data_IF_164430031629
#
_entry.id   IF_164430031629
#
_cell.length_a   1.000
_cell.length_b   1.000
_cell.length_c   1.000
_cell.angle_alpha   90.00
_cell.angle_beta   90.00
_cell.angle_gamma   90.00
#
_symmetry.space_group_name_H-M   'P 1'
#
loop_
_entity.id
_entity.type
_entity.pdbx_description
1 polymer ?
#
# COMPACT_ATOMS: atom_id res chain seq x y z
N UNK A 1 21.26 9.43 2.47
CA UNK A 1 20.31 9.02 2.98
C UNK A 1 19.98 7.76 2.93
N UNK A 2 19.61 6.93 4.34
CA UNK A 2 19.31 5.56 4.12
C UNK A 2 18.14 5.44 3.61
N UNK A 3 17.97 4.27 3.18
CA UNK A 3 16.75 3.54 2.66
C UNK A 3 15.63 3.67 3.56
N UNK A 4 14.51 3.59 2.91
CA UNK A 4 13.29 3.87 3.71
C UNK A 4 12.67 2.42 3.93
N UNK A 5 12.87 1.99 5.06
CA UNK A 5 12.57 0.67 5.71
C UNK A 5 12.35 0.33 7.28
N UNK A 6 11.79 -0.93 7.67
CA UNK A 6 11.40 -0.62 8.98
C UNK A 6 10.01 -0.79 8.89
N UNK A 7 9.13 -0.03 7.83
CA UNK A 7 7.76 0.18 8.18
C UNK A 7 6.99 -1.26 7.81
N UNK A 8 7.52 -1.56 6.54
CA UNK A 8 6.59 -2.94 5.89
C UNK A 8 6.80 -3.96 6.52
N UNK A 9 7.05 -3.88 8.11
CA UNK A 9 7.45 -5.43 9.16
C UNK A 9 6.22 -4.48 10.31
N UNK A 10 5.71 -3.57 10.58
CA UNK A 10 4.43 -2.83 11.16
C UNK A 10 3.30 -4.26 10.65
N UNK A 11 2.46 -3.88 11.81
CA UNK A 11 1.06 -4.68 11.48
C UNK A 11 0.72 -3.60 10.49
N UNK A 12 -0.35 -4.52 9.82
CA UNK A 12 -1.42 -3.42 9.21
C UNK A 12 -2.41 -2.79 10.12
N UNK A 13 -3.18 -1.81 10.24
CA UNK A 13 -4.09 -1.46 11.29
C UNK A 13 -4.75 -0.42 10.37
N UNK A 14 -5.88 -0.21 10.98
CA UNK A 14 -7.00 0.94 10.30
C UNK A 14 -6.30 2.16 10.47
N UNK A 15 -6.97 3.43 9.40
CA UNK A 15 -6.58 4.10 9.20
C UNK A 15 -6.51 5.28 10.60
N UNK A 16 -7.51 5.06 11.88
CA UNK A 16 -7.38 6.10 12.87
C UNK A 16 -6.16 5.36 13.57
N UNK A 17 -5.93 4.22 13.71
CA UNK A 17 -5.08 3.07 14.42
C UNK A 17 -3.01 3.75 13.65
N UNK A 18 -3.49 4.50 12.64
CA UNK A 18 -2.57 4.58 11.62
C UNK A 18 -1.90 6.38 12.14
N UNK A 19 -2.79 6.77 12.23
CA UNK A 19 -2.94 8.57 12.43
C UNK A 19 -2.08 8.29 14.57
N UNK A 20 -2.70 8.04 14.87
CA UNK A 20 -1.92 8.12 16.99
C UNK A 20 -0.58 8.62 16.76
N UNK A 21 -0.33 7.38 16.51
CA UNK A 21 1.64 8.35 16.39
C UNK A 21 2.19 9.35 15.93
N UNK A 22 1.39 9.80 15.00
CA UNK A 22 1.40 11.08 14.24
C UNK A 22 0.16 12.19 14.66
N UNK A 23 -0.66 11.95 15.32
CA UNK A 23 -1.47 12.97 15.92
C UNK A 23 -0.96 14.50 16.36
N UNK A 24 0.18 14.12 16.96
CA UNK A 24 0.48 15.36 17.77
C UNK A 24 1.00 16.41 16.34
N UNK A 25 1.72 15.93 15.42
CA UNK A 25 1.88 17.04 14.22
C UNK A 25 1.02 17.64 13.75
N UNK A 26 -0.10 17.77 14.02
CA UNK A 26 -1.33 17.91 13.20
C UNK A 26 -2.62 19.17 14.38
N UNK A 27 -3.21 19.48 13.82
CA UNK A 27 -4.34 20.39 14.77
C UNK A 27 -5.22 18.68 14.70
N UNK A 28 -5.62 18.41 15.91
CA UNK A 28 -6.50 17.41 16.84
C UNK A 28 -7.72 16.95 16.05
N UNK A 29 -8.28 18.04 16.04
CA UNK A 29 -9.52 17.83 15.69
C UNK A 29 -9.87 17.98 14.36
N UNK A 30 -9.15 18.67 13.53
CA UNK A 30 -9.42 19.18 11.91
C UNK A 30 -8.48 17.79 11.82
N UNK A 31 -7.58 16.79 12.11
CA UNK A 31 -6.55 15.73 11.67
C UNK A 31 -8.01 15.00 11.87
N UNK A 32 -8.83 14.45 13.04
CA UNK A 32 -9.60 13.53 13.25
C UNK A 32 -11.29 13.65 12.34
N UNK A 33 -11.32 14.74 12.12
CA UNK A 33 -12.73 15.11 11.06
C UNK A 33 -12.02 14.51 9.46
N UNK A 34 -10.96 15.10 9.50
CA UNK A 34 -10.68 14.74 7.70
C UNK A 34 -10.48 13.39 7.42
N UNK A 35 -9.74 12.51 8.61
CA UNK A 35 -9.81 10.99 8.74
C UNK A 35 -11.62 10.16 8.62
N UNK A 36 -12.14 10.60 9.27
CA UNK A 36 -13.46 10.57 9.36
C UNK A 36 -14.19 10.64 7.91
N UNK A 37 -14.22 12.03 7.81
CA UNK A 37 -14.34 12.52 6.12
C UNK A 37 -14.28 11.34 5.01
N UNK A 38 -12.93 10.78 4.80
CA UNK A 38 -12.28 10.13 3.77
C UNK A 38 -12.34 8.62 4.40
N UNK A 39 -12.74 8.26 5.23
CA UNK A 39 -13.45 6.94 5.46
C UNK A 39 -15.12 7.11 5.16
N UNK A 40 -15.99 7.78 5.34
CA UNK A 40 -16.85 7.96 4.99
C UNK A 40 -17.22 7.94 3.38
N UNK A 41 -16.54 8.35 2.53
CA UNK A 41 -16.78 8.18 1.53
C UNK A 41 -15.81 6.97 0.63
N UNK A 42 -14.98 6.42 1.41
CA UNK A 42 -14.22 5.33 1.05
C UNK A 42 -15.09 3.93 2.03
N UNK A 43 -16.40 3.81 2.16
CA UNK A 43 -17.37 2.84 2.38
C UNK A 43 -17.10 1.75 1.44
N UNK A 44 -17.51 2.36 -0.11
CA UNK A 44 -17.13 0.93 -0.85
C UNK A 44 -16.11 1.58 -2.23
N UNK A 45 -14.79 1.14 -1.70
CA UNK A 45 -14.06 1.89 -2.88
C UNK A 45 -13.76 0.43 -3.49
N UNK A 46 -13.42 1.32 -5.04
CA UNK A 46 -12.63 0.56 -5.89
C UNK A 46 -11.62 -0.86 -5.57
N UNK A 47 -11.15 -0.73 -6.78
CA UNK A 47 -9.49 -1.67 -7.16
C UNK A 47 -10.08 -2.99 -6.64
N UNK A 48 -10.57 -3.04 -5.46
CA UNK A 48 -10.48 -4.17 -4.33
C UNK A 48 -9.71 -3.66 -3.49
N UNK A 49 -9.21 -2.24 -3.17
CA UNK A 49 -8.94 -1.80 -1.75
C UNK A 49 -9.59 -1.84 -0.64
N UNK A 50 -9.65 -2.01 0.19
CA UNK A 50 -9.96 -1.39 1.79
C UNK A 50 -10.56 -0.11 2.24
N UNK A 51 -11.75 -0.01 3.27
CA UNK A 51 -11.68 1.59 3.28
C UNK A 51 -10.63 2.43 3.51
N UNK A 52 -9.64 1.34 4.63
CA UNK A 52 -8.96 2.09 4.96
C UNK A 52 -7.65 2.55 4.29
N UNK A 53 -7.54 1.55 3.64
CA UNK A 53 -6.67 1.82 2.40
C UNK A 53 -6.80 2.79 1.40
N UNK A 54 -8.06 2.72 0.72
CA UNK A 54 -8.49 3.93 0.21
C UNK A 54 -8.70 5.19 0.65
N UNK A 55 -9.49 5.24 1.85
CA UNK A 55 -9.18 6.52 2.76
C UNK A 55 -7.84 7.06 3.19
N UNK A 56 -6.52 6.47 3.45
CA UNK A 56 -5.59 6.97 3.49
C UNK A 56 -4.50 7.33 2.39
N UNK A 57 -4.64 6.65 0.62
CA UNK A 57 -4.25 7.21 -0.23
C UNK A 57 -5.04 8.55 -0.65
N UNK A 58 -6.85 8.89 -0.52
CA UNK A 58 -7.38 10.17 -0.34
C UNK A 58 -6.99 10.89 0.44
N UNK A 59 -6.69 10.99 1.96
CA UNK A 59 -6.24 11.61 3.06
C UNK A 59 -4.84 12.12 2.92
N UNK A 60 -3.83 11.30 2.07
CA UNK A 60 -2.76 11.87 1.62
C UNK A 60 -2.55 12.92 0.74
N UNK A 61 -3.70 12.67 -0.41
CA UNK A 61 -4.05 13.98 -1.47
C UNK A 61 -5.34 14.77 -1.16
N UNK A 62 -5.56 14.67 -0.14
CA UNK A 62 -6.56 15.93 0.73
C UNK A 62 -5.43 17.23 0.87
N UNK A 63 -5.96 18.51 0.50
CA UNK A 63 -4.85 19.49 0.81
C UNK A 63 -6.01 20.01 1.27
N UNK A 64 -5.01 20.61 2.29
CA UNK A 64 -5.63 21.52 3.66
C UNK A 64 -4.93 23.18 3.72
N UNK A 65 -6.31 23.42 4.44
CA UNK A 65 -5.89 25.25 4.34
C UNK A 65 -5.47 25.45 5.58
N UNK A 66 -3.84 25.86 6.42
CA UNK A 66 -2.99 26.07 5.23
C UNK A 66 -2.16 25.09 4.43
N UNK A 67 -1.79 24.71 3.45
CA UNK A 67 -1.13 23.96 2.72
C UNK A 67 -0.13 23.26 3.58
N UNK A 68 0.97 24.20 4.20
CA UNK A 68 1.90 23.25 5.33
C UNK A 68 1.64 22.36 6.29
N UNK A 69 0.12 22.75 6.29
CA UNK A 69 -0.20 21.75 7.48
C UNK A 69 -1.02 20.73 7.04
N UNK A 70 -1.12 20.54 5.67
CA UNK A 70 -1.30 18.92 5.15
C UNK A 70 -0.93 17.98 5.26
N UNK A 71 -1.32 16.97 5.41
CA UNK A 71 -0.76 15.54 5.35
C UNK A 71 0.33 15.01 4.78
N UNK A 72 0.32 15.17 3.28
CA UNK A 72 1.27 14.76 1.90
C UNK A 72 2.95 16.00 2.40
N UNK A 73 2.27 17.42 2.78
CA UNK A 73 3.28 18.56 3.27
C UNK A 73 4.38 17.69 4.37
N UNK A 74 3.70 17.55 5.43
CA UNK A 74 4.41 17.27 6.44
C UNK A 74 4.95 15.93 6.26
N UNK A 75 4.42 15.01 5.91
CA UNK A 75 5.09 13.30 5.64
C UNK A 75 6.19 13.25 4.36
N UNK A 76 6.25 14.86 3.45
CA UNK A 76 7.24 14.68 2.33
C UNK A 76 8.38 15.09 3.13
N UNK A 77 7.90 16.42 3.76
CA UNK A 77 8.67 16.86 4.70
C UNK A 77 9.74 15.86 5.75
N UNK A 78 9.01 15.19 6.24
CA UNK A 78 10.01 13.90 6.92
C UNK A 78 10.76 13.30 6.27
N UNK A 79 10.11 12.68 5.02
CA UNK A 79 10.65 11.63 4.15
C UNK A 79 12.28 12.49 3.45
N UNK A 80 11.79 13.30 3.95
CA UNK A 80 13.47 14.21 3.09
C UNK A 80 14.18 14.69 4.05
N UNK A 81 14.47 14.65 5.09
CA UNK A 81 14.88 14.32 6.65
C UNK A 81 15.94 13.26 6.65
N UNK A 82 17.19 13.78 6.80
CA UNK A 82 18.36 12.82 6.93
C UNK A 82 18.07 11.91 8.19
N UNK A 83 17.67 12.29 9.02
CA UNK A 83 17.28 11.70 10.73
C UNK A 83 16.30 10.68 10.08
N UNK A 84 16.73 9.59 9.99
CA UNK A 84 15.77 8.41 9.70
C UNK A 84 14.36 7.85 11.30
N UNK A 85 14.92 8.81 12.04
CA UNK A 85 14.56 8.42 13.56
C UNK A 85 12.86 8.83 13.39
N UNK A 86 13.15 10.11 12.94
CA UNK A 86 11.71 10.97 12.76
C UNK A 86 10.75 10.40 12.22
N UNK A 87 11.35 9.41 10.94
CA UNK A 87 10.18 8.74 10.24
C UNK A 87 9.42 7.60 10.80
N UNK A 88 9.90 6.95 12.10
CA UNK A 88 9.13 5.92 12.95
C UNK A 88 7.89 6.28 13.04
N UNK A 89 7.11 7.62 13.38
CA UNK A 89 5.92 7.82 13.83
C UNK A 89 5.01 7.34 12.47
N UNK A 90 5.37 7.66 11.45
CA UNK A 90 4.98 7.39 10.37
C UNK A 90 4.88 6.02 9.86
N UNK A 91 5.46 4.86 10.34
CA UNK A 91 5.63 3.59 10.21
C UNK A 91 4.28 3.02 9.85
N UNK A 92 2.90 2.90 10.75
CA UNK A 92 1.70 2.55 10.38
C UNK A 92 1.06 3.30 9.39
N UNK A 93 1.20 4.64 9.52
CA UNK A 93 0.43 5.31 7.94
C UNK A 93 1.14 4.74 7.01
N UNK A 94 2.48 4.73 6.56
CA UNK A 94 3.55 4.30 5.66
C UNK A 94 2.82 2.75 5.38
N UNK A 95 3.02 2.14 6.37
CA UNK A 95 2.56 0.51 5.59
C UNK A 95 0.98 0.44 5.27
N UNK A 96 0.06 1.15 5.33
CA UNK A 96 -1.31 1.53 4.80
C UNK A 96 -1.47 1.80 3.98
N UNK A 97 -0.52 2.95 3.79
CA UNK A 97 -0.44 3.95 2.47
C UNK A 97 0.28 3.00 1.27
N UNK A 98 1.40 3.11 1.36
CA UNK A 98 2.44 1.97 0.75
C UNK A 98 1.78 0.80 0.38
N UNK A 99 1.22 -0.02 1.24
CA UNK A 99 0.34 -1.31 1.05
C UNK A 99 -1.12 -1.25 0.25
N UNK A 100 -1.46 0.36 0.08
CA UNK A 100 -2.75 0.02 -1.04
C UNK A 100 -2.18 0.96 -2.55
N UNK A 101 -1.14 1.66 -2.56
CA UNK A 101 -0.87 2.01 -3.64
C UNK A 101 -0.21 0.87 -4.26
N UNK A 102 0.58 0.03 -4.05
CA UNK A 102 1.14 -1.22 -4.47
C UNK A 102 0.21 -2.18 -4.69
N UNK A 103 -1.20 -2.53 -4.80
CA UNK A 103 -2.26 -2.95 -4.97
C UNK A 103 -2.69 -2.48 -6.61
N UNK A 104 -2.58 -1.07 -6.74
CA UNK A 104 -3.24 -0.43 -7.89
C UNK A 104 -1.96 -0.88 -9.32
N UNK A 105 -2.65 -1.07 -10.14
CA UNK A 105 -1.81 -1.50 -11.06
C UNK A 105 -0.49 -0.25 -11.44
N UNK A 106 0.32 -0.30 -11.76
CA UNK A 106 2.06 -0.19 -12.06
C UNK A 106 1.83 0.57 -13.70
N UNK A 107 1.51 1.93 -14.10
CA UNK A 107 2.42 2.80 -14.98
C UNK A 107 3.39 3.02 -15.30
N UNK A 108 3.78 2.44 -16.82
CA UNK A 108 5.45 2.96 -16.94
C UNK A 108 5.05 3.64 -18.21
N UNK A 109 4.93 5.11 -18.14
CA UNK A 109 4.69 6.15 -19.29
C UNK A 109 5.62 7.00 -18.53
N UNK A 110 5.22 8.31 -19.80
CA UNK A 110 5.49 9.92 -19.43
C UNK A 110 4.78 10.05 -18.60
N UNK A 111 5.27 10.92 -17.71
CA UNK A 111 4.18 11.55 -16.48
C UNK A 111 4.76 12.90 -16.61
N UNK A 112 3.89 13.86 -15.88
CA UNK A 112 4.49 15.52 -15.61
C UNK A 112 4.35 16.03 -14.32
N UNK A 113 5.43 16.87 -13.56
CA UNK A 113 4.78 17.12 -12.23
C UNK A 113 5.28 18.91 -12.58
N UNK A 114 4.29 19.67 -12.06
CA UNK A 114 4.94 21.05 -12.11
C UNK A 114 4.96 21.81 -10.66
N UNK A 115 5.75 22.78 -10.72
CA UNK A 115 6.29 23.42 -9.56
C UNK A 115 6.52 24.90 -9.91
N UNK A 116 5.94 25.65 -9.08
CA UNK A 116 5.85 27.29 -9.42
C UNK A 116 7.71 27.71 -8.58
N UNK A 117 8.37 27.00 -9.11
CA UNK A 117 9.72 27.46 -8.72
C UNK A 117 10.56 27.52 -9.89
N UNK A 118 12.07 28.22 -10.12
CA UNK A 118 13.13 27.80 -11.03
C UNK A 118 13.90 26.71 -9.72
N UNK A 119 13.73 25.42 -10.78
CA UNK A 119 14.16 24.65 -10.58
C UNK A 119 15.68 24.07 -11.13
N UNK A 120 15.92 24.41 -12.15
CA UNK A 120 17.25 24.20 -13.41
C UNK A 120 18.50 24.17 -12.69
N UNK A 121 18.70 25.32 -12.16
CA UNK A 121 20.44 24.72 -11.26
C UNK A 121 20.34 23.94 -10.19
N UNK A 122 19.21 23.43 -9.68
CA UNK A 122 18.99 22.16 -8.38
C UNK A 122 19.12 21.08 -9.51
N UNK A 123 19.05 20.79 -10.96
CA UNK A 123 18.92 19.57 -11.83
C UNK A 123 19.90 19.89 -12.80
N UNK A 124 21.14 19.60 -12.93
CA UNK A 124 22.13 19.27 -13.89
C UNK A 124 21.98 18.71 -14.67
N UNK A 125 22.06 18.53 -16.47
CA UNK A 125 22.03 17.67 -17.08
C UNK A 125 23.15 16.59 -16.79
N UNK A 126 22.70 15.10 -17.22
CA UNK A 126 23.49 13.92 -16.75
C UNK A 126 23.85 13.80 -14.87
N UNK A 127 23.61 14.43 -14.03
CA UNK A 127 23.42 14.06 -12.97
C UNK A 127 22.48 12.95 -12.83
N UNK A 128 22.84 12.05 -11.37
CA UNK A 128 21.15 11.55 -10.54
C UNK A 128 20.67 12.57 -9.31
N UNK A 129 19.61 11.93 -9.64
CA UNK A 129 18.95 12.18 -7.92
C UNK A 129 18.09 11.43 -7.62
N UNK A 130 17.39 11.74 -6.16
CA UNK A 130 16.74 10.50 -5.66
C UNK A 130 15.48 11.91 -5.10
N UNK A 131 14.32 11.03 -5.35
CA UNK A 131 12.87 11.61 -4.60
C UNK A 131 12.83 10.95 -3.35
N UNK A 132 13.07 11.87 -2.30
CA UNK A 132 12.70 10.43 -1.26
C UNK A 132 11.52 10.79 -0.55
N UNK A 133 10.38 12.20 -1.05
CA UNK A 133 9.27 12.14 -1.03
C UNK A 133 8.59 11.33 -2.16
N UNK A 134 7.31 11.09 -1.63
CA UNK A 134 6.05 10.68 -2.42
C UNK A 134 6.23 11.87 -3.37
N UNK A 135 5.76 11.45 -5.24
CA UNK A 135 5.70 12.77 -5.87
C UNK A 135 4.48 12.50 -6.23
N UNK A 136 3.47 13.67 -6.54
CA UNK A 136 2.44 13.76 -6.95
C UNK A 136 2.63 14.13 -8.51
N UNK A 137 1.95 13.08 -9.56
CA UNK A 137 1.96 13.95 -11.03
C UNK A 137 1.04 13.36 -11.48
N UNK A 138 0.64 14.07 -13.33
CA UNK A 138 -0.59 13.78 -13.81
C UNK A 138 0.02 12.97 -15.01
N UNK A 139 -0.63 12.32 -16.09
CA UNK A 139 -0.50 12.03 -17.24
C UNK A 139 -0.67 12.96 -17.96
N UNK A 140 -1.45 14.13 -17.60
CA UNK A 140 -1.89 15.01 -18.50
C UNK A 140 -1.27 16.30 -18.69
N UNK A 141 -0.87 16.50 -19.31
CA UNK A 141 -0.29 18.41 -19.72
C UNK A 141 -1.34 19.16 -19.32
N UNK A 142 -2.36 19.35 -19.84
CA UNK A 142 -3.32 20.06 -19.76
C UNK A 142 -3.69 20.60 -18.44
N UNK A 143 -3.38 19.25 -17.61
CA UNK A 143 -3.99 19.61 -16.12
C UNK A 143 -2.61 20.59 -15.04
N UNK A 144 -1.46 20.45 -15.78
CA UNK A 144 -0.38 20.98 -15.18
C UNK A 144 -0.63 23.00 -16.00
N UNK A 145 -1.52 23.26 -16.70
CA UNK A 145 -2.03 24.81 -16.89
C UNK A 145 -2.62 25.46 -16.18
N UNK A 146 -3.58 24.60 -15.05
CA UNK A 146 -4.18 25.06 -13.83
C UNK A 146 -3.12 25.60 -12.74
N UNK A 147 -3.57 27.12 -12.61
CA UNK A 147 -2.96 27.65 -11.50
C UNK A 147 -2.47 26.76 -9.77
N UNK A 148 -3.74 25.77 -9.73
CA UNK A 148 -3.17 24.45 -8.78
C UNK A 148 -1.89 24.02 -8.74
N UNK A 149 -1.69 23.68 -9.99
CA UNK A 149 -0.38 22.94 -10.16
C UNK A 149 0.83 23.83 -10.97
N UNK A 150 0.81 24.11 -12.46
CA UNK A 150 2.38 24.88 -12.59
C UNK A 150 1.41 26.59 -12.65
N UNK A 151 0.20 26.76 -13.58
CA UNK A 151 -0.02 27.80 -13.99
C UNK A 151 0.49 28.25 -15.40
N UNK A 152 -0.22 29.16 -16.41
CA UNK A 152 0.59 29.44 -17.16
C UNK A 152 1.45 31.31 -17.56
N UNK A 153 1.85 31.35 -15.51
CA UNK A 153 2.58 32.65 -15.63
C UNK A 153 3.67 32.32 -14.60
N UNK A 154 4.51 33.65 -14.63
CA UNK A 154 5.92 33.43 -13.74
C UNK A 154 6.50 32.12 -13.82
N UNK A 155 7.51 32.27 -13.16
CA UNK A 155 8.75 31.66 -13.34
C UNK A 155 8.58 29.98 -12.60
N UNK A 156 8.51 28.82 -13.20
CA UNK A 156 8.17 27.79 -13.11
C UNK A 156 9.04 26.66 -13.67
N UNK A 157 8.68 25.36 -13.09
CA UNK A 157 9.31 24.39 -13.79
C UNK A 157 8.21 22.54 -13.95
N UNK A 158 8.34 22.51 -15.14
CA UNK A 158 7.56 21.26 -15.59
C UNK A 158 8.91 20.09 -15.40
N UNK A 159 8.63 19.35 -15.19
CA UNK A 159 9.56 17.93 -15.22
C UNK A 159 8.82 17.18 -15.79
N UNK A 160 8.61 16.60 -16.95
CA UNK A 160 9.07 15.81 -17.60
C UNK A 160 9.95 14.27 -17.51
N UNK A 161 9.00 13.60 -16.77
CA UNK A 161 9.11 12.21 -16.09
C UNK A 161 8.86 10.48 -16.70
N UNK A 162 10.13 9.77 -17.41
CA UNK A 162 10.01 9.15 -17.46
C UNK A 162 9.72 7.95 -16.85
N UNK A 163 8.64 7.60 -16.10
CA UNK A 163 8.49 6.61 -15.05
C UNK A 163 8.40 5.47 -15.20
N UNK A 164 9.05 4.35 -14.26
CA UNK A 164 8.66 2.87 -14.22
C UNK A 164 7.87 2.13 -13.33
N UNK A 165 7.31 2.92 -12.12
CA UNK A 165 6.35 2.88 -11.50
C UNK A 165 5.74 3.46 -10.79
N UNK A 166 4.91 4.22 -11.88
CA UNK A 166 3.92 5.01 -11.38
C UNK A 166 2.19 4.40 -10.68
N UNK A 167 1.68 5.01 -9.96
CA UNK A 167 0.49 4.30 -9.57
C UNK A 167 -1.03 5.54 -9.57
N UNK A 168 -1.81 5.36 -10.53
CA UNK A 168 -3.06 5.88 -10.91
C UNK A 168 -4.12 5.80 -9.88
N UNK A 169 -4.46 6.92 -9.15
CA UNK A 169 -4.61 7.20 -8.03
C UNK A 169 -6.68 7.53 -8.17
N UNK A 170 -6.77 7.75 -9.61
CA UNK A 170 -8.02 8.21 -9.96
C UNK A 170 -9.01 8.10 -9.34
N UNK A 171 -9.47 6.79 -8.73
CA UNK A 171 -10.67 6.06 -8.03
C UNK A 171 -10.81 6.48 -6.66
N UNK A 172 -9.25 7.41 -6.14
CA UNK A 172 -8.98 7.05 -4.90
C UNK A 172 -8.65 8.33 -4.35
N UNK A 173 -9.17 9.50 -4.96
CA UNK A 173 -8.69 10.84 -4.88
C UNK A 173 -10.10 11.95 -4.54
N UNK A 174 -10.06 13.24 -4.28
CA UNK A 174 -11.23 14.00 -4.52
C UNK A 174 -11.40 14.62 -5.86
N UNK A 175 -10.39 14.70 -6.43
CA UNK A 175 -10.49 15.16 -7.62
C UNK A 175 -9.98 14.66 -8.86
N UNK A 176 -10.94 13.59 -9.29
CA UNK A 176 -10.21 12.36 -10.55
C UNK A 176 -9.62 13.06 -11.60
N UNK A 177 -10.36 14.13 -12.27
CA UNK A 177 -9.85 14.85 -13.45
C UNK A 177 -8.51 15.39 -13.66
N UNK A 178 -7.75 15.19 -12.24
CA UNK A 178 -6.51 15.46 -12.39
C UNK A 178 -5.53 14.62 -12.91
N UNK A 179 -6.07 13.31 -12.91
CA UNK A 179 -5.48 11.43 -13.14
C UNK A 179 -4.39 11.77 -12.70
N UNK A 180 -4.54 11.98 -11.01
CA UNK A 180 -3.13 11.94 -10.57
C UNK A 180 -2.46 10.42 -10.59
N UNK A 181 -1.06 10.42 -10.30
CA UNK A 181 -0.30 9.63 -10.35
C UNK A 181 0.49 9.97 -9.22
N UNK A 182 0.55 8.68 -8.71
CA UNK A 182 1.76 8.86 -7.58
C UNK A 182 3.00 7.80 -7.44
N UNK A 183 4.25 8.98 -7.32
CA UNK A 183 5.74 8.02 -7.34
C UNK A 183 5.53 7.89 -6.03
N UNK A 184 5.83 6.33 -5.62
CA UNK A 184 6.39 5.81 -4.15
C UNK A 184 7.81 6.65 -3.99
N UNK A 185 8.07 6.84 -2.82
CA UNK A 185 9.49 7.52 -2.09
C UNK A 185 10.36 6.35 -2.72
N UNK A 186 11.72 7.22 -2.84
CA UNK A 186 13.13 6.76 -3.35
C UNK A 186 13.57 6.49 -4.50
N UNK A 187 12.45 7.62 -5.52
CA UNK A 187 12.76 6.99 -6.92
C UNK A 187 14.09 7.31 -7.30
N UNK A 188 14.99 6.96 -8.09
CA UNK A 188 16.08 7.00 -8.80
C UNK A 188 16.27 7.99 -10.00
N UNK A 189 16.54 8.77 -10.46
CA UNK A 189 16.20 9.68 -11.60
C UNK A 189 17.52 10.60 -12.15
N UNK A 190 17.88 9.88 -13.74
CA UNK A 190 18.87 10.83 -14.09
C UNK A 190 18.32 12.08 -14.93
N UNK A 191 18.65 12.94 -14.52
CA UNK A 191 18.56 14.29 -15.39
C UNK A 191 19.17 14.05 -16.42
N UNK A 192 17.85 14.45 -17.63
CA UNK A 192 18.41 14.59 -19.07
C UNK A 192 18.47 16.12 -19.55
N UNK A 193 17.86 16.29 -20.37
CA UNK A 193 17.95 17.89 -21.20
C UNK A 193 17.37 18.48 -20.49
N UNK A 194 17.72 19.79 -20.16
CA UNK A 194 16.59 20.78 -19.58
C UNK A 194 16.19 22.00 -20.74
N UNK A 195 14.91 22.23 -20.86
CA UNK A 195 14.52 23.50 -21.83
C UNK A 195 14.40 25.10 -21.58
N UNK A 196 14.32 25.95 -21.63
CA UNK A 196 13.67 27.08 -21.43
C UNK A 196 13.01 28.18 -22.07
N UNK A 197 11.66 28.22 -21.84
CA UNK A 197 10.61 29.25 -22.29
C UNK A 197 10.84 30.29 -22.29
N UNK A 198 10.40 31.26 -23.45
CA UNK A 198 10.34 32.51 -23.11
C UNK A 198 9.74 32.92 -22.22
N UNK A 199 7.99 32.39 -21.70
CA UNK A 199 7.31 32.44 -20.68
C UNK A 199 7.77 32.74 -19.32
N UNK A 200 8.85 31.94 -19.05
CA UNK A 200 9.25 31.84 -18.03
C UNK A 200 9.23 30.16 -17.46
N UNK A 201 8.85 29.36 -18.39
CA UNK A 201 8.67 27.54 -18.03
C UNK A 201 10.01 27.58 -18.26
N UNK A 202 10.58 26.56 -17.24
CA UNK A 202 11.32 25.35 -17.41
C UNK A 202 11.45 24.08 -17.76
N UNK A 203 11.22 23.38 -18.97
CA UNK A 203 11.10 21.80 -18.76
C UNK A 203 12.02 21.04 -18.10
N UNK A 204 12.39 20.28 -17.61
CA UNK A 204 13.46 19.44 -17.07
C UNK A 204 12.97 17.65 -17.29
N UNK A 205 14.10 17.27 -18.19
CA UNK A 205 13.47 15.92 -18.38
C UNK A 205 14.25 14.87 -17.55
N UNK A 206 13.46 13.98 -16.96
CA UNK A 206 14.30 13.08 -15.86
C UNK A 206 13.65 11.57 -16.65
N UNK A 207 14.75 10.76 -16.31
CA UNK A 207 14.36 8.85 -17.03
C UNK A 207 14.18 8.12 -15.38
N UNK A 208 13.49 7.88 -14.85
CA UNK A 208 13.69 7.05 -14.07
C UNK A 208 14.75 5.66 -14.35
N UNK A 209 15.70 5.13 -13.45
CA UNK A 209 16.35 4.40 -13.74
C UNK A 209 16.64 3.34 -12.61
N UNK A 210 16.84 2.25 -12.54
CA UNK A 210 16.85 1.28 -11.27
C UNK A 210 18.25 2.27 -10.78
N UNK A 211 18.03 2.05 -9.11
CA UNK A 211 19.25 2.41 -8.09
C UNK A 211 20.35 1.30 -7.91
N UNK A 212 21.54 1.68 -7.01
CA UNK A 212 22.59 1.15 -7.27
C UNK A 212 22.46 0.35 -5.79
N UNK A 213 20.95 1.07 -5.37
CA UNK A 213 20.91 -0.27 -4.18
C UNK A 213 19.41 0.31 -3.88
N UNK A 214 18.43 -0.83 -3.31
CA UNK A 214 17.02 -0.85 -2.79
C UNK A 214 17.24 0.14 -2.20
N UNK A 215 16.33 1.48 -2.45
CA UNK A 215 15.84 2.62 -1.49
C UNK A 215 14.27 2.54 -0.68
N UNK A 216 13.92 1.63 -1.32
CA UNK A 216 12.66 1.57 -0.57
C UNK A 216 12.20 0.26 -0.38
N UNK A 217 11.47 -0.22 0.74
CA UNK A 217 11.53 -2.12 0.63
C UNK A 217 9.55 -2.18 0.90
N UNK A 218 9.49 -2.52 -0.07
CA UNK A 218 7.89 -2.82 -0.11
C UNK A 218 7.39 -3.96 0.73
N UNK A 219 6.08 -3.89 1.21
CA UNK A 219 5.53 -4.76 2.14
C UNK A 219 5.55 -6.20 1.50
N UNK A 220 4.87 -6.09 0.01
CA UNK A 220 5.07 -7.70 -0.43
C UNK A 220 6.49 -8.54 -0.91
N UNK A 221 7.18 -7.68 -0.21
CA UNK A 221 8.86 -8.11 -0.32
C UNK A 221 9.14 -8.86 0.87
N UNK A 222 8.10 -9.15 1.80
CA UNK A 222 8.66 -9.81 3.49
C UNK A 222 8.89 -11.37 2.25
N UNK A 223 9.62 -12.62 2.57
CA UNK A 223 9.49 -13.52 1.63
C UNK A 223 8.83 -14.15 2.71
N UNK A 224 7.71 -14.59 3.96
CA UNK A 224 7.15 -14.86 4.64
C UNK A 224 5.71 -14.50 4.76
N UNK A 225 5.24 -13.38 4.08
CA UNK A 225 4.38 -13.11 3.70
C UNK A 225 3.90 -13.31 1.71
N UNK A 226 4.57 -13.67 1.27
CA UNK A 226 4.29 -13.81 -0.14
C UNK A 226 2.82 -14.32 -0.15
N UNK A 227 2.00 -13.43 -0.51
CA UNK A 227 0.37 -14.18 -1.11
C UNK A 227 0.71 -15.16 -2.28
N UNK A 228 -0.36 -15.93 -2.44
CA UNK A 228 -0.59 -16.66 -3.88
C UNK A 228 -2.04 -16.86 -4.31
N UNK A 229 -2.27 -17.08 -5.08
CA UNK A 229 -4.11 -17.61 -5.51
C UNK A 229 -4.56 -18.64 -4.57
N UNK A 230 -5.70 -18.89 -4.01
CA UNK A 230 -5.96 -19.70 -2.91
C UNK A 230 -6.27 -19.93 -1.63
N UNK A 231 -6.07 -20.71 -1.13
CA UNK A 231 -6.41 -20.29 0.06
C UNK A 231 -4.35 -20.13 1.17
N UNK A 232 -4.52 -19.89 2.38
CA UNK A 232 -3.47 -19.86 2.62
C UNK A 232 -3.68 -19.98 4.25
N UNK A 233 -3.12 -20.43 4.88
CA UNK A 233 -2.47 -20.50 6.60
C UNK A 233 -1.86 -19.59 7.14
N UNK A 234 -2.27 -18.71 8.08
CA UNK A 234 -1.66 -17.38 8.82
C UNK A 234 -1.53 -18.39 10.08
N UNK A 235 -0.69 -17.74 10.63
CA UNK A 235 0.00 -17.97 12.14
C UNK A 235 1.30 -17.38 12.30
N UNK A 236 1.94 -16.86 13.60
CA UNK A 236 3.04 -17.06 13.94
C UNK A 236 4.35 -17.33 14.07
N UNK A 237 5.45 -17.13 13.88
CA UNK A 237 6.61 -18.09 13.49
C UNK A 237 7.01 -17.80 15.21
N UNK A 238 7.20 -19.82 15.38
CA UNK A 238 7.83 -19.27 16.79
C UNK A 238 9.28 -20.17 16.96
N UNK A 239 10.35 -20.27 15.66
CA UNK A 239 12.12 -20.03 15.62
C UNK A 239 12.40 -19.29 15.67
N UNK A 240 13.11 -19.14 16.79
CA UNK A 240 13.85 -18.22 17.45
C UNK A 240 14.66 -17.44 16.25
N UNK A 241 15.53 -18.75 15.41
CA UNK A 241 16.11 -18.54 14.72
C UNK A 241 15.58 -18.65 13.06
N UNK A 242 14.55 -18.19 13.12
CA UNK A 242 13.84 -17.60 11.75
C UNK A 242 13.94 -15.97 11.75
N UNK A 243 14.37 -15.53 10.31
CA UNK A 243 14.31 -14.33 9.85
C UNK A 243 12.47 -14.06 9.86
N UNK A 244 11.57 -14.60 10.36
CA UNK A 244 9.95 -14.83 10.63
C UNK A 244 9.70 -14.78 12.16
N UNK A 245 11.11 -15.04 12.68
CA UNK A 245 10.68 -15.17 14.44
C UNK A 245 9.60 -13.77 15.16
N UNK A 246 8.48 -14.56 15.73
CA UNK A 246 7.24 -13.49 16.18
C UNK A 246 6.71 -12.48 14.78
N UNK A 247 6.54 -12.83 13.62
CA UNK A 247 5.95 -12.20 12.91
C UNK A 247 5.12 -13.74 12.33
N UNK A 248 4.04 -12.49 12.25
CA UNK A 248 2.69 -13.81 11.57
C UNK A 248 3.09 -13.76 10.00
N UNK A 249 2.99 -15.30 9.49
CA UNK A 249 3.76 -15.67 8.40
C UNK A 249 2.31 -16.06 7.02
N UNK A 250 2.31 -15.83 5.85
CA UNK A 250 1.34 -16.90 5.22
C UNK A 250 2.02 -17.79 4.57
N UNK A 251 1.20 -18.94 4.88
CA UNK A 251 1.48 -20.74 4.17
C UNK A 251 0.81 -20.90 2.70
N UNK A 252 1.06 -20.31 2.08
CA UNK A 252 -0.02 -20.59 0.82
C UNK A 252 0.01 -22.01 0.54
N UNK A 253 -1.89 -22.61 0.67
CA UNK A 253 -2.06 -24.04 0.49
C UNK A 253 -2.52 -24.08 -1.22
N UNK A 254 -3.29 -22.71 -1.86
CA UNK A 254 -3.35 -22.88 -2.85
C UNK A 254 -4.89 -22.81 -3.51
N UNK A 255 -5.48 -23.54 -4.77
CA UNK A 255 -6.89 -23.76 -4.89
C UNK A 255 -6.64 -25.37 -4.29
N UNK A 256 -7.84 -25.88 -4.09
CA UNK A 256 -8.17 -26.96 -3.41
C UNK A 256 -8.93 -27.30 -2.66
N UNK A 257 -9.60 -28.45 -2.05
CA UNK A 257 -10.46 -28.97 -0.62
C UNK A 257 -9.31 -28.63 0.50
N UNK A 258 -9.47 -28.56 1.60
CA UNK A 258 -8.83 -28.63 2.49
C UNK A 258 -9.18 -28.38 3.69
N UNK A 259 -9.17 -29.74 5.02
CA UNK A 259 -10.14 -29.89 6.20
C UNK A 259 -9.15 -28.98 6.87
N UNK A 260 -9.05 -27.71 7.39
CA UNK A 260 -8.45 -26.95 8.24
C UNK A 260 -8.21 -27.73 9.98
N UNK A 261 -8.74 -28.92 10.63
CA UNK A 261 -8.93 -29.38 11.20
C UNK A 261 -7.96 -30.40 11.21
N UNK A 262 -7.85 -31.02 10.52
CA UNK A 262 -7.20 -31.90 10.46
C UNK A 262 -5.74 -32.04 9.35
N UNK A 263 -5.98 -31.09 8.36
CA UNK A 263 -4.72 -30.93 7.61
C UNK A 263 -3.89 -29.93 7.65
N UNK A 264 -4.03 -28.73 8.74
CA UNK A 264 -2.93 -27.70 9.66
C UNK A 264 -2.52 -28.52 9.91
N UNK A 265 -1.34 -29.94 9.72
CA UNK A 265 -0.82 -30.33 10.76
C UNK A 265 0.74 -29.66 10.07
N UNK A 266 1.87 -30.43 10.96
CA UNK A 266 3.17 -30.56 10.80
C UNK A 266 3.44 -30.92 9.38
N UNK A 267 3.29 -31.55 8.27
CA UNK A 267 2.91 -31.27 7.32
C UNK A 267 2.77 -30.20 5.93
N UNK A 268 1.40 -29.48 6.12
CA UNK A 268 1.59 -28.43 5.51
C UNK A 268 1.11 -26.66 6.18
N UNK A 269 0.90 -26.99 7.36
CA UNK A 269 1.04 -25.80 8.15
C UNK A 269 2.95 -25.03 8.79
N UNK A 270 3.64 -25.08 7.67
CA UNK A 270 5.12 -25.01 7.63
C UNK A 270 5.24 -23.51 7.24
N UNK A 271 6.03 -22.60 8.19
CA UNK A 271 6.68 -21.74 7.97
C UNK A 271 7.29 -21.61 6.49
N UNK A 272 7.60 -20.46 6.16
CA UNK A 272 8.08 -20.48 4.58
C UNK A 272 9.11 -20.20 4.45
N UNK A 273 9.86 -19.52 5.69
CA UNK A 273 11.48 -19.37 5.85
C UNK A 273 12.29 -20.34 6.35
N UNK A 274 11.72 -21.36 7.04
CA UNK A 274 12.29 -22.30 8.31
C UNK A 274 11.51 -23.45 7.97
N UNK A 275 10.50 -23.60 7.30
CA UNK A 275 9.78 -25.25 7.08
C UNK A 275 9.79 -25.50 8.61
N UNK A 276 9.60 -24.96 9.73
CA UNK A 276 8.91 -25.56 11.17
C UNK A 276 7.54 -25.10 11.21
N UNK A 277 7.10 -26.10 12.13
CA UNK A 277 5.18 -26.16 12.09
C UNK A 277 4.90 -24.32 12.49
N UNK A 278 4.31 -24.15 12.05
CA UNK A 278 3.35 -22.94 12.82
C UNK A 278 1.72 -22.93 13.34
N UNK A 279 1.59 -22.77 14.22
CA UNK A 279 0.52 -22.96 15.05
C UNK A 279 -0.14 -22.00 14.01
N UNK A 280 -1.84 -21.91 13.40
CA UNK A 280 -2.57 -21.23 12.65
C UNK A 280 -3.72 -21.36 12.81
N UNK A 281 -4.34 -19.85 13.03
CA UNK A 281 -5.45 -19.61 13.99
C UNK A 281 -6.30 -18.83 12.75
N UNK A 282 -6.06 -18.18 11.85
CA UNK A 282 -6.66 -17.68 10.76
C UNK A 282 -6.42 -17.99 9.37
N UNK A 283 -7.01 -18.06 8.33
CA UNK A 283 -7.19 -18.26 7.43
C UNK A 283 -7.04 -17.11 6.21
N UNK A 284 -6.37 -17.02 5.11
CA UNK A 284 -6.40 -16.39 4.16
C UNK A 284 -6.80 -16.71 2.52
N UNK A 285 -7.38 -15.61 1.67
CA UNK A 285 -8.19 -15.88 0.49
C UNK A 285 -7.45 -14.67 -0.40
N UNK A 286 -7.09 -15.41 -1.50
CA UNK A 286 -6.70 -14.33 -2.57
C UNK A 286 -6.86 -14.90 -3.92
N UNK A 287 -7.55 -14.08 -5.08
CA UNK A 287 -7.82 -14.51 -6.53
C UNK A 287 -8.24 -15.60 -6.77
N UNK A 288 -9.79 -15.76 -5.61
CA UNK A 288 -10.46 -17.01 -5.57
C UNK A 288 -12.02 -16.72 -5.35
N UNK A 289 -12.14 -17.62 -5.85
CA UNK A 289 -13.83 -18.34 -5.40
C UNK A 289 -13.37 -18.99 -3.94
N UNK A 290 -14.01 -18.99 -2.78
CA UNK A 290 -13.75 -19.53 -1.94
C UNK A 290 -15.28 -19.87 -1.25
N UNK A 291 -15.63 -21.16 -0.53
CA UNK A 291 -16.74 -21.96 0.18
C UNK A 291 -16.13 -22.18 1.66
N UNK A 292 -17.11 -22.03 2.59
CA UNK A 292 -16.54 -22.70 3.70
C UNK A 292 -18.05 -23.63 3.87
N UNK A 293 -17.67 -25.00 5.11
CA UNK A 293 -18.66 -25.48 5.33
C UNK A 293 -17.85 -27.08 6.09
N UNK A 294 -18.77 -26.97 7.73
CA UNK A 294 -18.12 -27.93 8.04
C UNK A 294 -19.15 -28.44 9.46
N UNK A 295 -18.55 -28.52 10.43
CA UNK A 295 -18.90 -29.34 11.64
C UNK A 295 -18.66 -28.37 12.47
N UNK A 296 -19.30 -26.98 13.41
CA UNK A 296 -19.30 -26.31 14.59
C UNK A 296 -19.95 -26.73 15.80
N UNK A 297 -19.51 -26.63 17.34
CA UNK A 297 -19.80 -26.93 18.35
C UNK A 297 -19.93 -25.84 19.08
N UNK A 298 -20.66 -25.27 19.63
CA UNK A 298 -21.08 -23.81 20.36
C UNK A 298 -19.99 -24.03 21.80
N UNK A 299 -20.63 -24.88 22.52
CA UNK A 299 -20.01 -26.07 23.68
C UNK A 299 -20.21 -27.33 23.54
N UNK A 300 -19.63 -27.76 24.59
CA UNK A 300 -19.14 -29.19 24.97
C UNK A 300 -20.36 -30.01 25.11
N UNK A 301 -21.63 -29.11 25.34
CA UNK A 301 -22.54 -29.83 26.25
C UNK A 301 -23.76 -29.63 24.75
N UNK A 302 -23.78 -28.73 23.66
CA UNK A 302 -24.38 -28.91 22.83
C UNK A 302 -24.06 -29.83 21.65
N UNK A 303 -25.04 -30.15 20.73
CA UNK A 303 -25.19 -31.00 20.31
C UNK A 303 -24.30 -30.54 19.01
N UNK A 304 -23.18 -30.79 18.21
CA UNK A 304 -22.64 -30.57 16.83
C UNK A 304 -23.68 -30.18 15.70
N UNK A 305 -23.30 -28.93 14.89
CA UNK A 305 -24.17 -28.59 14.11
C UNK A 305 -23.11 -28.02 12.56
N UNK A 306 -23.83 -28.41 11.69
CA UNK A 306 -23.22 -28.68 10.13
C UNK A 306 -23.68 -27.10 9.64
N UNK A 307 -23.00 -26.52 8.71
CA UNK A 307 -23.07 -25.32 8.03
C UNK A 307 -22.29 -25.29 6.55
N UNK A 308 -22.98 -24.75 5.65
CA UNK A 308 -22.41 -24.64 4.59
C UNK A 308 -22.69 -23.24 4.29
N UNK A 309 -21.89 -22.42 3.39
CA UNK A 309 -21.85 -21.42 3.08
C UNK A 309 -21.46 -21.25 1.22
N UNK A 310 -22.77 -20.44 1.12
CA UNK A 310 -22.01 -20.28 -0.51
C UNK A 310 -20.96 -19.36 -0.86
N UNK A 311 -20.69 -19.08 -2.28
CA UNK A 311 -19.46 -18.89 -2.49
C UNK A 311 -19.31 -17.73 -2.54
N UNK A 312 -17.99 -17.27 -2.09
CA UNK A 312 -17.62 -15.68 -2.06
C UNK A 312 -16.19 -15.83 -2.85
N UNK A 313 -16.26 -14.46 -3.23
CA UNK A 313 -15.26 -13.60 -4.15
C UNK A 313 -14.36 -13.70 -3.64
N UNK A 314 -13.11 -13.51 -3.85
CA UNK A 314 -12.19 -12.53 -2.89
C UNK A 314 -12.28 -10.92 -3.92
N UNK A 315 -12.26 -10.06 -3.35
CA UNK A 315 -12.38 -8.81 -4.29
C UNK A 315 -10.32 -8.15 -4.45
N UNK A 316 -9.88 -7.44 -5.04
CA UNK A 316 -8.62 -6.89 -4.86
C UNK A 316 -7.14 -7.75 -5.06
N UNK A 317 -6.64 -7.54 -5.19
CA UNK A 317 -5.01 -8.36 -4.95
C UNK A 317 -4.09 -8.12 -3.61
N UNK A 318 -5.37 -7.96 -2.69
CA UNK A 318 -4.86 -7.97 -0.87
C UNK A 318 -5.18 -9.63 -0.77
N UNK A 319 -4.52 -9.84 0.09
CA UNK A 319 -5.42 -11.23 1.43
C UNK A 319 -6.20 -10.94 2.47
N UNK A 320 -7.69 -11.74 1.79
CA UNK A 320 -8.72 -11.37 2.86
C UNK A 320 -8.39 -12.56 3.87
N UNK A 321 -8.33 -12.08 5.03
CA UNK A 321 -8.29 -12.93 6.68
C UNK A 321 -9.22 -12.89 6.99
N UNK A 322 -9.74 -14.50 7.69
CA UNK A 322 -10.50 -14.69 8.34
C UNK A 322 -10.27 -15.35 9.51
N UNK A 323 -10.63 -14.88 10.77
CA UNK A 323 -10.52 -15.28 11.98
C UNK A 323 -11.00 -16.48 12.80
N UNK A 324 -10.17 -17.79 13.08
CA UNK A 324 -11.22 -18.62 13.54
C UNK A 324 -11.08 -19.24 14.93
N UNK A 325 -10.64 -17.86 15.66
CA UNK A 325 -10.59 -18.03 17.10
C UNK A 325 -12.08 -18.12 17.73
N UNK A 326 -13.36 -17.60 17.26
CA UNK A 326 -14.82 -17.55 17.59
C UNK A 326 -15.57 -19.06 17.41
N UNK A 327 -14.63 -19.26 17.38
CA UNK A 327 -16.24 -21.29 16.93
C UNK A 327 -14.66 -22.55 17.62
N UNK A 328 -15.53 -23.36 18.42
CA UNK A 328 -15.23 -24.68 17.97
C UNK A 328 -15.48 -25.54 16.72
N UNK A 329 -14.61 -26.14 16.13
CA UNK A 329 -14.77 -26.37 15.10
C UNK A 329 -14.25 -27.72 15.27
N UNK A 330 -15.30 -29.04 15.18
CA UNK A 330 -15.05 -30.01 14.60
C UNK A 330 -14.93 -30.62 13.43
N UNK A 331 -14.79 -30.06 12.46
CA UNK A 331 -14.74 -30.01 11.05
C UNK A 331 -14.51 -28.67 10.80
N UNK A 332 -13.73 -27.95 9.53
CA UNK A 332 -13.62 -27.25 8.46
C UNK A 332 -13.11 -27.37 7.39
N UNK A 333 -13.80 -27.33 6.43
CA UNK A 333 -13.43 -27.64 5.19
C UNK A 333 -14.02 -25.90 4.46
N UNK A 334 -12.66 -26.19 3.89
CA UNK A 334 -12.26 -24.47 2.75
C UNK A 334 -12.39 -25.40 1.43
N UNK A 335 -13.48 -25.11 0.47
CA UNK A 335 -12.93 -24.72 -1.14
C UNK A 335 -12.56 -23.75 -1.83
N UNK A 336 -11.60 -23.97 -2.22
CA UNK A 336 -11.26 -22.88 -3.53
C UNK A 336 -10.86 -22.41 -5.02
N UNK A 337 -11.34 -22.18 -5.59
CA UNK A 337 -11.30 -22.33 -6.97
C UNK A 337 -10.75 -20.99 -7.59
N UNK A 338 -10.20 -21.40 -9.21
CA UNK A 338 -10.21 -19.74 -9.55
C UNK A 338 -11.38 -18.96 -10.22
N UNK A 339 -11.02 -18.02 -10.42
CA UNK A 339 -12.40 -16.74 -10.50
C UNK A 339 -12.48 -17.34 -12.09
N UNK A 340 -13.30 -17.82 -12.44
CA UNK A 340 -13.84 -17.88 -14.05
C UNK A 340 -13.36 -15.93 -14.29
N UNK A 341 -12.61 -16.27 -15.70
CA UNK A 341 -12.40 -15.17 -15.92
C UNK A 341 -13.69 -15.23 -17.78
N UNK A 342 -14.59 -14.31 -16.93
CA UNK A 342 -15.55 -13.78 -18.60
C UNK A 342 -14.44 -12.96 -19.00
#
# INVERSE_FOLDING_TARGET
>A
MLPIEGYQDVPLVSLEEAMKPIIHLFDRDSLLTKVWVVKERCKNPADGLSPDESGSIMLYTFEWIPIEESLYFILNKTLRMRNRELLKPWFPYLRLFIGALIQLPSINDVIYRGVKKDLKNEYPPGTDQIWWGFSSCSDSLGVLESDQFCGTNGIRTMFHIKCLDGRCIKNHTYFPTEKEIILLPGRYLRVGTCYNSQDGLRMIRLDEIEPPHKLLKLPDELPWRRVKPGISLLGKCKNSNCKAYEKEVVIPIGFRKFDVVTDSDSSNAKCPMCAKYVDTLKLGFNKCQWKMSGIKQARQSKPPERFSEDWSNTHGNSLLEYNLKDSIWRQLIIEAKPTNSN
#
